data_IF_224768428764
#
_entry.id   IF_224768428764
#
_cell.length_a   1.000
_cell.length_b   1.000
_cell.length_c   1.000
_cell.angle_alpha   90.00
_cell.angle_beta   90.00
_cell.angle_gamma   90.00
#
_symmetry.space_group_name_H-M   'P 1'
#
loop_
_entity.id
_entity.type
_entity.pdbx_description
1 polymer ?
#
# COMPACT_ATOMS: atom_id res chain seq x y z
N UNK A 1 15.68 3.82 -8.45
CA UNK A 1 14.69 3.63 -9.20
C UNK A 1 13.76 4.10 -8.80
N UNK A 2 12.77 4.39 -8.70
CA UNK A 2 11.53 5.60 -8.29
C UNK A 2 10.18 4.42 -9.57
N UNK A 3 9.48 4.10 -8.96
CA UNK A 3 7.76 3.58 -9.64
C UNK A 3 6.86 4.21 -8.71
N UNK A 4 6.05 5.02 -9.35
CA UNK A 4 4.64 5.22 -8.91
C UNK A 4 3.32 4.57 -9.72
N UNK A 5 2.56 3.53 -8.89
CA UNK A 5 1.72 3.47 -9.53
C UNK A 5 -0.15 3.57 -9.03
N UNK A 6 -0.96 4.74 -10.25
CA UNK A 6 -2.16 5.00 -9.85
C UNK A 6 -2.87 4.29 -10.62
N UNK A 7 -4.12 3.80 -8.85
CA UNK A 7 -5.26 3.05 -10.16
C UNK A 7 -6.51 3.83 -9.26
N UNK A 8 -7.65 4.34 -9.70
CA UNK A 8 -8.64 5.13 -9.00
C UNK A 8 -9.81 4.72 -9.43
N UNK A 9 -10.14 4.48 -11.24
CA UNK A 9 -11.46 4.62 -11.54
C UNK A 9 -10.74 3.68 -12.91
N UNK A 10 -12.36 3.20 -13.53
CA UNK A 10 -12.46 2.39 -14.88
C UNK A 10 -11.68 1.10 -15.29
N UNK A 11 -11.50 0.43 -13.78
CA UNK A 11 -10.64 -1.08 -14.58
C UNK A 11 -12.01 -2.12 -13.29
N UNK A 12 -12.35 -2.82 -13.90
CA UNK A 12 -13.31 -3.75 -12.65
C UNK A 12 -12.61 -4.85 -12.33
N UNK A 13 -11.48 -5.80 -12.78
CA UNK A 13 -10.54 -6.07 -12.26
C UNK A 13 -9.14 -6.04 -12.83
N UNK A 14 -7.61 -5.90 -11.71
CA UNK A 14 -6.63 -6.12 -11.76
C UNK A 14 -5.87 -6.73 -11.07
N UNK A 15 -4.73 -7.53 -11.59
CA UNK A 15 -4.08 -8.15 -11.00
C UNK A 15 -2.76 -7.78 -11.67
N UNK A 16 -2.06 -6.77 -11.04
CA UNK A 16 -0.33 -6.66 -10.99
C UNK A 16 0.57 -7.58 -10.08
N UNK A 17 1.96 -7.94 -11.19
CA UNK A 17 3.07 -7.95 -9.97
C UNK A 17 4.07 -7.50 -10.40
N UNK A 18 4.85 -6.87 -9.52
CA UNK A 18 6.31 -6.30 -9.67
C UNK A 18 7.43 -6.94 -9.53
N UNK A 19 8.55 -7.42 -10.07
CA UNK A 19 9.39 -8.38 -9.58
C UNK A 19 10.93 -7.34 -9.39
N UNK A 20 11.49 -7.76 -8.35
CA UNK A 20 12.45 -6.37 -8.36
C UNK A 20 13.75 -6.78 -7.82
N UNK A 21 15.06 -6.98 -8.32
CA UNK A 21 16.01 -7.96 -7.98
C UNK A 21 17.39 -7.04 -7.99
N UNK A 22 17.68 -6.66 -6.98
CA UNK A 22 18.25 -5.55 -6.52
C UNK A 22 20.13 -5.44 -5.97
N UNK A 23 20.88 -5.07 -6.96
CA UNK A 23 22.16 -5.54 -6.73
C UNK A 23 22.97 -4.21 -5.81
N UNK A 24 24.14 -4.34 -5.49
CA UNK A 24 25.05 -3.53 -4.58
C UNK A 24 24.35 -1.88 -4.94
N UNK A 25 24.64 -1.23 -3.47
CA UNK A 25 23.81 -0.05 -3.87
C UNK A 25 22.99 0.75 -4.35
N UNK A 26 21.89 0.00 -4.75
CA UNK A 26 20.49 0.13 -5.52
C UNK A 26 19.50 0.59 -4.29
N UNK A 27 18.82 1.50 -4.53
CA UNK A 27 17.51 1.82 -4.27
C UNK A 27 16.38 1.60 -4.87
N UNK A 28 15.66 1.28 -4.37
CA UNK A 28 14.09 0.94 -5.38
C UNK A 28 12.79 1.76 -4.47
N UNK A 29 12.02 2.59 -4.78
CA UNK A 29 11.30 3.02 -4.44
C UNK A 29 9.64 2.89 -5.43
N UNK A 30 8.81 2.04 -4.77
CA UNK A 30 7.51 2.36 -4.96
C UNK A 30 6.54 2.83 -4.00
N UNK A 31 5.67 3.87 -5.01
CA UNK A 31 4.44 4.28 -4.53
C UNK A 31 3.44 3.50 -5.14
N UNK A 32 2.33 2.88 -4.60
CA UNK A 32 0.87 2.23 -4.80
C UNK A 32 -0.21 3.65 -4.64
N UNK A 33 -0.96 3.82 -5.19
CA UNK A 33 -2.19 4.31 -4.83
C UNK A 33 -3.11 3.53 -5.61
N UNK A 34 -4.68 3.56 -4.98
CA UNK A 34 -5.38 2.32 -5.60
C UNK A 34 -6.67 2.98 -4.80
N UNK A 35 -7.86 2.79 -5.29
CA UNK A 35 -9.17 2.89 -5.59
C UNK A 35 -9.98 1.96 -5.97
N UNK A 36 -10.86 1.25 -4.96
CA UNK A 36 -11.81 0.70 -6.00
C UNK A 36 -13.27 0.56 -5.41
N UNK A 37 -14.47 0.74 -5.60
CA UNK A 37 -15.83 0.13 -5.76
C UNK A 37 -16.45 -0.70 -6.46
N UNK A 38 -18.05 -0.80 -5.78
CA UNK A 38 -18.79 -1.62 -6.62
C UNK A 38 -18.40 -3.30 -5.58
N UNK A 39 -18.49 -3.81 -7.20
CA UNK A 39 -17.43 -5.18 -7.37
C UNK A 39 -16.24 -5.31 -7.57
N UNK A 40 -15.38 -4.31 -7.86
CA UNK A 40 -14.03 -4.04 -8.40
C UNK A 40 -12.83 -5.03 -7.66
N UNK A 41 -12.06 -5.57 -8.09
CA UNK A 41 -10.95 -5.91 -7.61
C UNK A 41 -9.48 -5.46 -7.89
N UNK A 42 -8.86 -5.33 -6.91
CA UNK A 42 -7.58 -5.30 -7.15
C UNK A 42 -6.41 -6.33 -6.54
N UNK A 43 -5.88 -6.86 -6.91
CA UNK A 43 -4.52 -7.83 -6.47
C UNK A 43 -3.30 -7.23 -6.92
N UNK A 44 -2.19 -6.53 -6.08
CA UNK A 44 -1.01 -6.50 -5.91
C UNK A 44 0.25 -7.18 -5.19
N UNK A 45 1.13 -7.46 -6.23
CA UNK A 45 2.08 -8.35 -5.48
C UNK A 45 3.37 -7.74 -5.71
N UNK A 46 4.19 -7.45 -5.22
CA UNK A 46 5.50 -6.85 -4.97
C UNK A 46 6.92 -8.33 -4.48
N UNK A 47 7.37 -8.72 -5.37
CA UNK A 47 8.61 -9.69 -5.26
C UNK A 47 10.14 -8.58 -5.32
N UNK A 48 10.64 -8.71 -4.25
CA UNK A 48 11.71 -7.88 -4.29
C UNK A 48 13.12 -8.59 -3.32
N UNK A 49 13.97 -9.01 -4.07
CA UNK A 49 15.42 -9.45 -3.52
C UNK A 49 16.09 -8.57 -3.45
N UNK A 50 16.83 -8.71 -2.18
CA UNK A 50 18.02 -7.33 -2.05
C UNK A 50 19.28 -8.19 -2.07
N UNK A 51 19.88 -8.65 -3.06
CA UNK A 51 20.70 -9.46 -3.30
C UNK A 51 22.20 -8.80 -2.72
N UNK A 52 22.32 -7.55 -3.66
CA UNK A 52 23.58 -6.92 -3.19
C UNK A 52 23.63 -6.00 -1.73
N UNK A 53 25.04 -5.61 -1.26
CA UNK A 53 25.14 -4.85 -0.22
C UNK A 53 24.77 -3.52 -0.21
N UNK A 54 24.20 -2.92 0.74
CA UNK A 54 23.86 -1.17 0.67
C UNK A 54 22.70 -1.25 -0.11
N UNK A 55 21.74 -2.61 -0.72
CA UNK A 55 20.91 -2.30 -1.87
C UNK A 55 19.37 -1.69 -0.42
N UNK A 56 18.43 -1.10 -1.12
CA UNK A 56 17.46 -0.67 -0.36
C UNK A 56 16.08 -0.84 -1.03
N UNK A 57 15.18 -0.96 -0.37
CA UNK A 57 13.61 -1.19 -1.25
C UNK A 57 12.77 0.00 0.11
N UNK A 58 11.67 0.64 -0.64
CA UNK A 58 10.47 1.04 0.17
C UNK A 58 9.20 0.76 -0.92
N UNK A 59 8.50 -0.06 -0.09
CA UNK A 59 6.81 0.17 -0.62
C UNK A 59 6.03 0.13 0.07
N UNK A 60 5.32 1.08 -0.29
CA UNK A 60 4.46 1.71 0.26
C UNK A 60 2.91 1.77 -1.08
N UNK A 61 1.82 1.05 -0.25
CA UNK A 61 0.94 0.88 -0.69
C UNK A 61 -0.19 1.64 -0.40
N UNK A 62 -1.01 2.82 -0.83
CA UNK A 62 -2.17 3.44 -0.12
C UNK A 62 -3.48 2.93 -0.92
N UNK A 63 -4.60 2.62 0.10
CA UNK A 63 -5.85 1.97 -0.60
C UNK A 63 -6.59 2.58 -0.08
N UNK A 64 -8.05 2.63 -0.91
CA UNK A 64 -9.22 2.95 -0.44
C UNK A 64 -10.16 2.18 -1.27
N UNK A 65 -10.95 1.36 -0.46
CA UNK A 65 -12.07 0.41 -0.76
C UNK A 65 -13.45 0.68 0.18
N UNK A 66 -14.10 0.41 -1.00
CA UNK A 66 -15.64 0.72 -0.59
C UNK A 66 -16.86 0.49 -1.13
N UNK A 67 -17.73 0.20 -0.62
CA UNK A 67 -19.08 -1.01 -0.99
C UNK A 67 -18.86 -2.46 -0.65
N UNK A 68 -19.17 -3.11 -1.79
CA UNK A 68 -18.29 -4.31 -1.69
C UNK A 68 -16.69 -4.96 -2.53
N UNK A 69 -16.24 -4.09 -2.65
CA UNK A 69 -15.22 -4.49 -3.55
C UNK A 69 -14.02 -4.71 -2.86
N UNK A 70 -12.95 -5.20 -3.62
CA UNK A 70 -12.18 -6.12 -2.67
C UNK A 70 -10.67 -5.96 -3.04
N UNK A 71 -9.89 -5.65 -2.03
CA UNK A 71 -8.15 -5.23 -2.61
C UNK A 71 -7.30 -6.19 -1.94
N UNK A 72 -6.36 -7.22 -2.41
CA UNK A 72 -5.34 -7.88 -2.16
C UNK A 72 -3.62 -7.17 -1.90
N UNK A 73 -2.97 -6.90 -1.08
CA UNK A 73 -1.87 -6.33 -1.07
C UNK A 73 -0.83 -7.69 -0.55
N UNK A 74 -0.30 -7.99 -1.75
CA UNK A 74 1.00 -9.26 -1.10
C UNK A 74 2.34 -8.32 -1.61
N UNK A 75 3.27 -8.48 -0.64
CA UNK A 75 4.25 -7.85 -0.11
C UNK A 75 5.64 -9.17 -0.11
N UNK A 76 6.55 -9.77 -1.13
CA UNK A 76 7.48 -10.65 -0.80
C UNK A 76 9.05 -10.11 -0.74
N UNK A 77 9.29 -9.68 0.23
CA UNK A 77 10.98 -9.24 0.37
C UNK A 77 12.01 -10.35 1.34
N UNK A 78 13.20 -10.22 0.33
CA UNK A 78 13.98 -11.70 0.98
C UNK A 78 15.14 -10.46 0.70
N UNK A 79 15.64 -10.37 2.19
CA UNK A 79 17.37 -9.73 2.17
C UNK A 79 17.93 -10.79 2.22
N UNK A 80 18.93 -11.02 1.10
CA UNK A 80 20.16 -11.81 0.97
C UNK A 80 21.22 -11.30 1.19
N UNK A 81 21.34 -10.04 1.95
CA UNK A 81 22.61 -8.97 2.06
C UNK A 81 22.67 -8.24 3.62
N UNK A 82 23.63 -7.65 3.24
CA UNK A 82 23.27 -6.23 4.23
C UNK A 82 22.27 -5.68 3.76
N UNK A 83 20.86 -5.35 3.97
CA UNK A 83 20.41 -4.02 3.10
C UNK A 83 19.45 -3.96 3.97
N UNK A 84 17.92 -3.07 3.62
CA UNK A 84 17.24 -2.70 4.35
C UNK A 84 16.09 -2.52 3.22
N UNK A 85 14.78 -2.87 3.99
CA UNK A 85 13.47 -3.05 3.30
C UNK A 85 12.47 -2.66 4.59
N UNK A 86 11.53 -1.33 3.73
CA UNK A 86 10.22 -0.97 4.56
C UNK A 86 9.13 -1.60 3.30
N UNK A 87 8.58 -2.25 3.87
CA UNK A 87 7.31 -2.49 3.49
C UNK A 87 5.88 -1.51 4.69
N UNK A 88 4.89 -1.15 3.48
CA UNK A 88 3.42 -0.21 4.83
C UNK A 88 2.67 -0.54 3.28
N UNK A 89 1.47 -0.96 4.27
CA UNK A 89 0.18 -1.64 3.54
C UNK A 89 -0.80 -0.56 4.45
N UNK A 90 -1.18 0.98 3.86
CA UNK A 90 -2.05 1.22 4.34
C UNK A 90 -3.43 1.09 4.17
N UNK A 91 -4.61 1.40 4.32
CA UNK A 91 -6.05 1.07 3.71
C UNK A 91 -7.01 1.91 4.48
N UNK A 92 -8.01 2.27 3.63
CA UNK A 92 -9.16 3.02 4.36
C UNK A 92 -10.48 1.62 3.77
N UNK A 93 -11.19 1.52 4.54
CA UNK A 93 -12.03 0.45 4.25
C UNK A 93 -13.69 1.45 4.82
N UNK A 94 -14.45 1.40 3.98
CA UNK A 94 -15.87 1.64 3.91
C UNK A 94 -17.50 0.63 3.30
N UNK A 95 -18.36 0.85 4.12
CA UNK A 95 -18.88 -0.36 3.53
C UNK A 95 -18.84 -1.68 4.03
N UNK A 96 -19.11 -2.53 3.12
CA UNK A 96 -18.96 -3.95 3.07
C UNK A 96 -17.38 -4.39 2.18
N UNK A 97 -16.34 -3.74 1.91
CA UNK A 97 -15.48 -3.94 1.21
C UNK A 97 -14.52 -4.51 1.74
N UNK A 98 -13.26 -5.20 1.46
CA UNK A 98 -12.49 -5.95 1.80
C UNK A 98 -11.30 -6.00 1.82
N UNK A 99 -10.39 -5.86 2.12
CA UNK A 99 -8.86 -5.44 2.31
C UNK A 99 -8.30 -6.67 2.90
N UNK A 100 -7.09 -7.37 2.39
CA UNK A 100 -6.16 -8.26 2.75
C UNK A 100 -4.68 -7.67 2.58
N UNK A 101 -4.11 -7.88 3.70
CA UNK A 101 -2.56 -7.54 3.27
C UNK A 101 -1.79 -8.91 3.70
N UNK A 102 -1.04 -9.37 2.87
CA UNK A 102 0.06 -10.57 3.07
C UNK A 102 1.61 -10.29 3.14
N UNK A 103 2.23 -9.50 4.23
CA UNK A 103 2.98 -9.66 3.58
C UNK A 103 4.23 -10.98 3.89
N UNK A 104 5.34 -11.16 3.28
CA UNK A 104 6.36 -12.36 3.39
C UNK A 104 7.49 -11.76 3.85
N UNK A 105 8.31 -11.87 4.62
CA UNK A 105 9.22 -10.90 4.92
C UNK A 105 10.64 -12.55 5.31
N UNK A 106 11.67 -12.43 4.38
CA UNK A 106 12.75 -13.30 4.66
C UNK A 106 13.72 -12.71 4.71
N UNK A 107 14.99 -12.95 6.15
CA UNK A 107 15.86 -12.46 6.51
C UNK A 107 16.93 -13.96 5.72
N UNK A 108 17.77 -13.48 5.27
CA UNK A 108 18.54 -14.88 4.45
C UNK A 108 19.96 -14.27 4.91
N UNK A 109 20.63 -13.24 5.74
CA UNK A 109 21.26 -12.13 6.07
C UNK A 109 21.36 -11.84 7.65
N UNK A 110 21.91 -12.06 8.53
CA UNK A 110 22.00 -11.58 10.03
C UNK A 110 21.70 -9.88 9.68
N UNK A 111 22.20 -9.41 8.90
CA UNK A 111 22.32 -7.58 8.34
C UNK A 111 21.36 -7.41 7.77
N UNK A 112 20.08 -8.05 7.67
CA UNK A 112 19.05 -7.63 6.81
C UNK A 112 18.21 -6.71 7.96
N UNK A 113 18.32 -6.09 7.61
CA UNK A 113 17.25 -5.31 8.13
C UNK A 113 16.06 -4.97 7.74
N UNK A 114 14.70 -5.66 8.08
CA UNK A 114 13.36 -5.60 7.03
C UNK A 114 12.40 -5.59 7.82
N UNK A 115 11.73 -3.97 7.42
CA UNK A 115 10.55 -3.91 8.11
C UNK A 115 9.28 -3.57 7.56
N UNK A 116 8.29 -4.53 7.89
CA UNK A 116 6.75 -4.74 7.31
C UNK A 116 5.89 -3.56 8.53
N UNK A 117 4.60 -2.36 8.20
CA UNK A 117 3.74 -2.11 8.84
C UNK A 117 2.49 -2.24 8.26
N UNK A 118 1.42 -2.18 8.61
CA UNK A 118 -0.14 -2.03 8.19
C UNK A 118 -0.96 -1.60 8.81
N UNK A 119 -1.74 -0.69 8.25
CA UNK A 119 -2.80 0.01 8.95
C UNK A 119 -4.22 -0.36 8.35
N UNK A 120 -4.98 -0.81 8.75
CA UNK A 120 -6.41 -1.15 7.83
C UNK A 120 -7.47 -0.82 8.78
N UNK A 121 -8.14 -0.04 8.42
CA UNK A 121 -8.97 0.53 8.69
C UNK A 121 -9.97 1.29 8.62
N UNK A 122 -11.54 2.32 9.41
CA UNK A 122 -12.21 2.99 8.34
C UNK A 122 -11.68 4.84 9.20
N UNK A 123 -12.26 5.17 8.37
CA UNK A 123 -11.99 6.76 8.51
C UNK A 123 -12.75 7.22 9.99
N UNK A 124 -11.74 7.71 11.19
CA UNK A 124 -12.21 7.73 12.13
C UNK A 124 -13.33 8.72 12.45
N UNK A 125 -14.40 8.40 13.58
CA UNK A 125 -15.41 9.36 13.81
C UNK A 125 -14.78 11.21 13.73
N UNK A 126 -13.38 11.20 14.88
CA UNK A 126 -13.26 12.77 15.09
C UNK A 126 -12.52 13.21 14.29
N UNK A 127 -11.98 12.66 13.31
CA UNK A 127 -11.94 13.60 11.48
C UNK A 127 -13.16 13.62 10.95
N UNK A 128 -13.93 13.33 10.77
CA UNK A 128 -15.22 13.65 10.64
C UNK A 128 -16.02 14.72 11.22
N UNK A 129 -16.30 14.44 12.22
CA UNK A 129 -17.00 15.15 13.21
C UNK A 129 -15.94 16.70 13.09
N UNK A 130 -15.01 17.03 13.22
CA UNK A 130 -13.24 18.06 13.04
C UNK A 130 -14.08 18.88 11.34
N UNK A 131 -14.00 18.00 10.61
CA UNK A 131 -14.14 18.52 9.42
C UNK A 131 -15.24 19.61 9.65
N UNK A 132 -16.77 18.55 9.90
CA UNK A 132 -17.90 19.11 9.69
C UNK A 132 -18.04 20.07 10.61
N UNK A 133 -17.21 20.29 11.82
CA UNK A 133 -17.19 21.42 12.60
C UNK A 133 -16.94 23.11 12.03
N UNK A 134 -16.22 22.92 10.63
CA UNK A 134 -15.66 23.58 9.94
C UNK A 134 -16.60 23.78 8.60
N UNK A 135 -17.86 23.49 8.63
CA UNK A 135 -18.62 23.81 7.88
C UNK A 135 -19.09 22.65 6.68
N UNK A 136 -18.27 21.59 6.82
CA UNK A 136 -18.24 20.62 5.56
C UNK A 136 -19.26 19.74 5.75
N UNK A 137 -20.23 19.30 4.54
CA UNK A 137 -21.41 17.97 4.96
C UNK A 137 -20.39 17.13 5.39
N UNK A 138 -21.03 15.45 5.93
CA UNK A 138 -20.02 15.00 5.86
C UNK A 138 -19.83 13.77 4.74
N UNK A 139 -20.06 14.01 3.60
CA UNK A 139 -19.71 13.45 2.20
C UNK A 139 -18.73 14.47 2.41
N UNK A 140 -18.50 15.83 1.83
CA UNK A 140 -17.26 16.62 1.91
C UNK A 140 -16.36 16.43 2.41
N UNK A 141 -15.88 15.67 3.93
CA UNK A 141 -15.43 15.76 4.89
C UNK A 141 -14.61 14.76 4.47
N UNK A 142 -15.56 13.09 3.72
CA UNK A 142 -14.67 11.71 4.03
C UNK A 142 -14.40 12.20 2.39
N UNK A 143 -14.71 12.82 1.09
CA UNK A 143 -13.57 12.92 0.06
C UNK A 143 -12.19 13.59 0.77
N UNK A 144 -12.66 14.60 1.73
CA UNK A 144 -11.07 15.57 1.99
C UNK A 144 -9.99 14.25 2.29
N UNK A 145 -10.79 13.61 3.21
CA UNK A 145 -9.53 12.68 4.15
C UNK A 145 -9.42 11.72 2.94
N UNK A 146 -10.23 11.13 2.16
CA UNK A 146 -9.07 9.98 1.17
C UNK A 146 -8.79 11.23 0.16
N UNK A 147 -9.04 12.01 -0.25
CA UNK A 147 -8.09 12.73 -0.96
C UNK A 147 -6.85 13.15 -0.85
N UNK A 148 -6.67 13.51 0.63
CA UNK A 148 -5.52 13.63 1.87
C UNK A 148 -4.81 12.57 1.61
N UNK A 149 -5.21 11.09 2.02
CA UNK A 149 -4.62 10.06 2.21
C UNK A 149 -4.10 9.11 1.01
N UNK A 150 -4.71 9.70 -0.22
CA UNK A 150 -4.31 9.23 -1.68
C UNK A 150 -3.03 9.82 -2.12
N UNK A 151 -2.89 11.32 -1.39
CA UNK A 151 -1.82 12.46 -1.94
C UNK A 151 -0.68 11.20 -1.77
#
# INVERSE_FOLDING_TARGET
MEMESVQIKGVDSTIRETKGVLDDNTNFVVTEKIMTAGLQKAETCFDVQLNGENASTHVTSRSVATEDSYQHFTSKIYGNSKCFAHSECDAIIKDNAKVKATPEITANNVEANLIHEAAIGKIAGEQLTKLMTLGLSEKEAEEQIINGFLR
#
